data_IF_584535561450
#
_entry.id   IF_584535561450
#
_cell.length_a   1.000
_cell.length_b   1.000
_cell.length_c   1.000
_cell.angle_alpha   90.00
_cell.angle_beta   90.00
_cell.angle_gamma   90.00
#
_symmetry.space_group_name_H-M   'P 1'
#
loop_
_entity.id
_entity.type
_entity.pdbx_description
1 polymer ?
#
# COMPACT_ATOMS: atom_id res chain seq x y z
N UNK A 1 6.08 -22.42 14.50
CA UNK A 1 5.22 -21.43 14.68
C UNK A 1 4.75 -21.10 13.44
N UNK A 2 3.35 -20.76 13.46
CA UNK A 2 2.64 -20.05 11.97
C UNK A 2 3.61 -18.77 11.52
N UNK A 3 3.63 -19.06 10.08
CA UNK A 3 3.76 -17.98 9.45
C UNK A 3 2.80 -16.53 9.24
N UNK A 4 2.52 -15.63 9.70
CA UNK A 4 1.93 -14.54 9.70
C UNK A 4 2.39 -13.72 8.22
N UNK A 5 0.96 -13.78 7.62
CA UNK A 5 1.33 -12.57 6.52
C UNK A 5 -0.17 -11.77 6.90
N UNK A 6 0.06 -10.68 7.20
CA UNK A 6 -0.87 -9.24 7.35
C UNK A 6 -1.36 -8.59 5.62
N UNK A 7 -2.61 -8.29 5.66
CA UNK A 7 -3.01 -8.40 4.28
C UNK A 7 -4.03 -6.94 4.70
N UNK A 8 -3.43 -5.74 4.84
CA UNK A 8 -4.55 -4.40 4.93
C UNK A 8 -5.40 -4.10 3.66
N UNK A 9 -6.38 -3.80 3.12
CA UNK A 9 -6.91 -3.98 2.02
C UNK A 9 -7.76 -5.31 1.76
N UNK A 10 -7.10 -6.24 2.50
CA UNK A 10 -7.67 -7.76 1.60
C UNK A 10 -9.13 -8.37 1.86
N UNK A 11 -9.82 -7.51 1.83
CA UNK A 11 -11.44 -7.77 1.28
C UNK A 11 -11.25 -7.72 -0.08
N UNK A 12 -10.61 -7.51 -0.93
CA UNK A 12 -10.76 -6.92 -2.55
C UNK A 12 -9.70 -6.74 -3.20
N UNK A 13 -9.99 -6.71 -4.57
CA UNK A 13 -9.07 -6.13 -5.88
C UNK A 13 -8.03 -6.89 -5.41
N UNK A 14 -6.69 -6.21 -5.14
CA UNK A 14 -5.11 -6.43 -4.73
C UNK A 14 -4.88 -6.70 -3.99
N UNK A 15 -5.42 -6.57 -2.61
CA UNK A 15 -5.35 -7.14 -1.81
C UNK A 15 -5.83 -8.64 -1.45
N UNK A 16 -7.22 -9.12 -1.92
CA UNK A 16 -7.75 -10.07 -1.99
C UNK A 16 -6.55 -11.09 -2.83
N UNK A 17 -6.46 -10.76 -3.85
CA UNK A 17 -5.75 -12.05 -4.91
C UNK A 17 -4.18 -12.17 -3.91
N UNK A 18 -3.73 -11.27 -3.14
CA UNK A 18 -2.21 -10.78 -2.51
C UNK A 18 -2.35 -12.34 -1.33
N UNK A 19 -3.92 -12.10 -0.78
CA UNK A 19 -3.86 -12.68 0.56
C UNK A 19 -4.19 -14.21 0.29
N UNK A 20 -5.19 -14.40 -0.85
CA UNK A 20 -4.89 -15.97 -1.39
C UNK A 20 -3.96 -16.46 -1.98
N UNK A 21 -3.06 -15.49 -2.67
CA UNK A 21 -1.58 -16.37 -3.47
C UNK A 21 -0.50 -16.37 -2.37
N UNK A 22 -0.67 -15.49 -0.61
CA UNK A 22 -0.01 -15.94 0.26
C UNK A 22 -0.40 -17.22 0.75
N UNK A 23 -1.80 -17.40 1.27
CA UNK A 23 -2.35 -18.20 1.59
C UNK A 23 -1.88 -19.89 0.98
N UNK A 24 -1.73 -19.71 -0.70
CA UNK A 24 -1.14 -20.79 -0.91
C UNK A 24 0.01 -21.17 -0.99
N UNK A 25 0.82 -20.23 -0.36
CA UNK A 25 2.51 -20.36 0.21
C UNK A 25 2.32 -20.97 1.71
N UNK A 26 1.06 -21.23 2.34
CA UNK A 26 1.25 -21.81 3.59
C UNK A 26 1.10 -20.61 4.64
N UNK A 27 1.35 -19.34 4.55
CA UNK A 27 0.91 -18.29 5.47
C UNK A 27 -0.35 -18.45 6.02
N UNK A 28 -0.78 -18.40 7.09
CA UNK A 28 -1.67 -17.84 8.03
C UNK A 28 -2.14 -16.38 7.44
N UNK A 29 -3.03 -15.86 6.88
CA UNK A 29 -3.00 -15.08 6.28
C UNK A 29 -4.30 -14.23 7.03
N UNK A 30 -3.93 -13.29 7.49
CA UNK A 30 -5.09 -11.92 8.16
C UNK A 30 -5.33 -11.09 7.28
N UNK A 31 -6.46 -10.82 6.57
CA UNK A 31 -7.29 -9.61 5.68
C UNK A 31 -7.55 -8.77 6.61
N UNK A 32 -6.86 -7.34 6.53
CA UNK A 32 -7.61 -6.29 7.33
C UNK A 32 -8.48 -4.93 6.62
N UNK A 33 -9.22 -5.00 7.20
CA UNK A 33 -10.35 -3.11 6.32
C UNK A 33 -11.67 -2.82 7.49
N UNK A 34 -12.09 -1.94 6.86
CA UNK A 34 -12.86 -1.38 7.71
C UNK A 34 -14.26 -2.14 7.60
N UNK A 35 -14.89 -2.75 6.60
CA UNK A 35 -15.96 -3.28 6.17
C UNK A 35 -16.06 -4.82 6.68
N UNK A 36 -16.48 -5.23 7.77
CA UNK A 36 -16.38 -6.45 8.34
C UNK A 36 -17.04 -7.58 7.55
N UNK A 37 -18.61 -7.44 6.94
CA UNK A 37 -19.62 -8.26 6.22
C UNK A 37 -18.59 -8.25 4.75
N UNK A 38 -17.82 -7.56 3.76
CA UNK A 38 -16.47 -7.87 3.17
C UNK A 38 -15.38 -8.92 3.29
N UNK A 39 -14.79 -8.30 4.63
CA UNK A 39 -13.95 -8.86 5.59
C UNK A 39 -14.45 -10.73 5.49
N UNK A 40 -15.68 -10.59 6.17
CA UNK A 40 -16.21 -12.23 6.38
C UNK A 40 -16.63 -13.11 5.17
N UNK A 41 -16.76 -12.10 4.05
CA UNK A 41 -16.96 -13.32 2.97
C UNK A 41 -15.82 -13.37 1.84
N UNK A 42 -15.05 -12.61 2.64
CA UNK A 42 -13.28 -12.86 1.86
C UNK A 42 -13.16 -13.77 2.32
N UNK A 43 -12.72 -14.32 4.12
CA UNK A 43 -12.46 -14.76 4.48
C UNK A 43 -13.15 -16.44 4.55
N UNK A 44 -14.39 -16.83 4.24
CA UNK A 44 -14.78 -17.43 3.99
C UNK A 44 -14.65 -18.14 2.26
N UNK A 45 -14.17 -17.43 1.74
CA UNK A 45 -13.64 -17.92 0.52
C UNK A 45 -12.72 -18.38 0.39
N UNK A 46 -11.65 -17.55 1.41
CA UNK A 46 -10.23 -18.17 1.54
C UNK A 46 -9.85 -19.88 2.26
N UNK A 47 -11.10 -19.60 3.10
CA UNK A 47 -11.26 -21.23 3.82
C UNK A 47 -12.07 -21.97 3.01
N UNK A 48 -12.85 -21.80 2.20
CA UNK A 48 -13.19 -22.80 1.40
C UNK A 48 -12.11 -23.59 0.06
N UNK A 49 -11.31 -22.71 0.12
CA UNK A 49 -9.85 -23.27 -0.71
C UNK A 49 -8.64 -23.92 0.48
N UNK A 50 -9.10 -23.95 1.49
CA UNK A 50 -8.54 -24.67 2.52
C UNK A 50 -7.33 -23.95 3.06
N UNK A 51 -7.57 -23.23 3.03
CA UNK A 51 -6.55 -22.34 3.65
C UNK A 51 -7.37 -21.31 5.15
N UNK A 52 -5.45 -21.25 6.07
CA UNK A 52 -6.13 -20.43 7.31
C UNK A 52 -5.97 -19.49 7.39
N UNK A 53 -7.21 -18.59 7.24
CA UNK A 53 -7.59 -17.30 7.43
C UNK A 53 -8.41 -16.45 8.59
N UNK A 54 -8.15 -15.60 8.96
CA UNK A 54 -8.64 -14.55 9.88
C UNK A 54 -8.93 -13.28 9.26
N UNK A 55 -10.17 -12.34 10.14
CA UNK A 55 -10.74 -11.07 9.06
C UNK A 55 -10.15 -10.12 10.74
N UNK A 56 -9.72 -8.98 10.25
CA UNK A 56 -9.50 -8.16 11.74
C UNK A 56 -10.22 -6.40 11.02
N UNK A 57 -10.84 -6.01 11.89
CA UNK A 57 -11.44 -4.69 11.66
C UNK A 57 -10.12 -3.53 11.97
N UNK A 58 -9.45 -2.97 10.88
CA UNK A 58 -8.70 -1.72 11.47
C UNK A 58 -8.96 -0.72 10.15
N UNK A 59 -8.89 0.36 10.74
CA UNK A 59 -8.98 1.51 10.42
C UNK A 59 -7.30 2.27 9.66
N UNK A 60 -6.57 1.80 9.14
CA UNK A 60 -5.16 2.03 9.20
C UNK A 60 -5.06 3.66 9.34
N UNK A 61 -5.77 4.82 9.63
CA UNK A 61 -5.46 5.96 9.89
C UNK A 61 -5.54 6.48 11.33
N UNK A 62 -6.44 5.06 11.92
CA UNK A 62 -6.11 5.59 13.95
C UNK A 62 -4.77 4.51 13.90
N UNK A 63 -4.15 5.35 14.82
CA UNK A 63 -2.78 4.55 14.97
C UNK A 63 -3.05 3.51 15.98
N UNK A 64 -3.69 3.75 16.98
CA UNK A 64 -3.53 2.66 18.21
C UNK A 64 -4.57 1.55 17.41
N UNK A 65 -5.33 1.46 16.28
CA UNK A 65 -5.92 0.25 15.96
C UNK A 65 -4.46 -0.63 14.84
N UNK A 66 -3.90 0.31 14.47
CA UNK A 66 -2.56 -0.54 13.48
C UNK A 66 -1.85 -0.97 15.14
N UNK A 67 -1.43 -0.35 16.05
CA UNK A 67 -0.62 -0.82 17.16
C UNK A 67 -1.82 -2.17 17.56
N UNK A 68 -3.16 -2.40 17.81
CA UNK A 68 -3.52 -3.39 18.42
C UNK A 68 -3.39 -4.40 17.29
N UNK A 69 -3.40 -4.11 16.17
CA UNK A 69 -3.54 -4.98 15.00
C UNK A 69 -2.76 -6.04 14.91
N UNK A 70 -0.87 -5.37 15.27
CA UNK A 70 0.25 -5.79 15.14
C UNK A 70 0.06 -6.26 16.30
N UNK A 71 -0.04 -6.15 17.35
CA UNK A 71 -0.09 -7.28 18.66
C UNK A 71 -1.23 -8.44 18.73
N UNK A 72 -2.26 -8.52 18.01
CA UNK A 72 -2.94 -9.36 17.72
C UNK A 72 -2.39 -10.41 16.82
N UNK A 73 -1.68 -9.71 15.95
CA UNK A 73 -0.80 -10.82 14.66
C UNK A 73 0.07 -11.28 15.21
N UNK A 74 1.06 -10.51 16.17
CA UNK A 74 2.31 -11.76 16.76
C UNK A 74 1.58 -12.63 17.66
N UNK A 75 0.60 -12.94 18.32
CA UNK A 75 -0.58 -13.44 19.10
C UNK A 75 -0.58 -14.92 18.28
N UNK A 76 -0.76 -14.80 16.91
CA UNK A 76 -1.26 -15.56 16.25
C UNK A 76 0.14 -16.24 15.73
N UNK A 77 0.89 -15.77 15.59
CA UNK A 77 2.27 -16.18 14.74
C UNK A 77 3.41 -16.13 15.00
N UNK A 78 4.65 -16.14 13.88
CA UNK A 78 5.57 -15.00 13.62
C UNK A 78 5.01 -14.26 12.53
N UNK A 79 5.01 -13.01 12.44
CA UNK A 79 4.61 -12.07 11.76
C UNK A 79 5.81 -11.90 10.54
N UNK A 80 5.98 -12.36 9.40
CA UNK A 80 6.42 -12.61 8.20
C UNK A 80 6.33 -11.83 7.22
N UNK A 81 5.09 -11.18 7.23
CA UNK A 81 4.73 -10.58 6.09
C UNK A 81 3.68 -9.26 6.52
N UNK A 82 3.53 -8.40 6.23
CA UNK A 82 3.16 -7.20 6.20
C UNK A 82 2.27 -6.62 4.82
N UNK A 83 1.48 -6.73 4.21
CA UNK A 83 1.39 -6.01 2.77
C UNK A 83 0.62 -5.13 3.16
N UNK A 84 0.84 -3.86 2.94
CA UNK A 84 0.29 -2.39 3.23
C UNK A 84 -0.24 -2.08 1.98
N UNK A 85 -1.88 -2.71 1.49
CA UNK A 85 -2.55 -2.46 0.50
C UNK A 85 -3.57 -1.52 0.56
N UNK A 86 -3.56 -1.13 1.37
CA UNK A 86 -4.72 -0.46 1.86
C UNK A 86 -4.63 1.40 1.37
N UNK A 87 -5.84 1.92 0.93
CA UNK A 87 -5.53 3.02 0.51
C UNK A 87 -7.04 4.01 0.24
N UNK A 88 -6.91 5.35 -0.08
CA UNK A 88 -8.38 5.65 -0.44
C UNK A 88 -7.62 6.21 -1.83
N UNK A 89 -8.59 6.04 -3.09
CA UNK A 89 -8.16 6.98 -4.23
C UNK A 89 -9.30 8.32 -3.82
N UNK A 90 -9.04 8.97 -5.08
CA UNK A 90 -9.48 10.92 -5.14
C UNK A 90 -10.73 11.13 -5.04
N UNK A 91 -11.34 9.45 -5.58
CA UNK A 91 -13.08 9.29 -5.08
C UNK A 91 -13.29 9.16 -4.48
N UNK A 92 -13.15 8.72 -3.13
CA UNK A 92 -13.49 8.07 -1.96
C UNK A 92 -13.56 8.97 -0.30
N UNK A 93 -12.94 10.37 -0.90
CA UNK A 93 -13.27 11.55 0.59
C UNK A 93 -12.23 12.54 0.09
N UNK A 94 -12.45 13.65 1.25
CA UNK A 94 -11.25 14.57 0.83
C UNK A 94 -9.92 14.09 0.80
N UNK A 95 -9.54 15.39 0.76
CA UNK A 95 -7.93 15.64 0.40
C UNK A 95 -7.10 15.25 1.83
N UNK A 96 -7.80 15.76 2.71
CA UNK A 96 -7.60 16.07 4.06
C UNK A 96 -7.19 13.74 4.56
N UNK A 97 -9.02 13.46 4.46
CA UNK A 97 -8.64 12.21 4.72
C UNK A 97 -8.12 11.19 3.74
N UNK A 98 -7.85 11.58 2.78
CA UNK A 98 -6.61 10.84 1.78
C UNK A 98 -5.53 10.99 1.95
N UNK A 99 -5.10 11.80 2.89
CA UNK A 99 -3.85 12.03 3.21
C UNK A 99 -3.54 11.29 4.75
N UNK A 100 -4.38 11.67 5.50
CA UNK A 100 -4.37 10.60 6.42
C UNK A 100 -4.50 9.29 6.05
N UNK A 101 -5.26 8.95 5.37
CA UNK A 101 -5.62 7.46 5.29
C UNK A 101 -4.20 6.66 4.62
N UNK A 102 -3.67 7.35 3.49
CA UNK A 102 -2.55 7.08 2.66
C UNK A 102 -1.10 7.46 3.26
N UNK A 103 -1.22 8.60 3.78
CA UNK A 103 0.40 9.19 4.05
C UNK A 103 0.53 8.66 5.70
N UNK A 104 -0.28 9.28 6.31
CA UNK A 104 -0.29 8.36 7.94
C UNK A 104 -0.43 7.02 8.36
N UNK A 105 -1.62 6.53 7.61
CA UNK A 105 -1.75 5.52 7.43
C UNK A 105 -0.43 4.53 7.25
N UNK A 106 0.42 4.88 6.16
CA UNK A 106 1.84 4.04 5.82
C UNK A 106 2.75 4.12 6.82
N UNK A 107 2.42 5.52 7.78
CA UNK A 107 3.27 5.54 9.22
C UNK A 107 3.20 4.69 10.26
N UNK A 108 1.51 4.65 10.29
CA UNK A 108 1.24 3.57 11.56
C UNK A 108 1.61 2.39 11.34
N UNK A 109 1.23 1.88 10.34
CA UNK A 109 1.25 0.18 10.27
C UNK A 109 2.92 0.18 9.77
N UNK A 110 3.68 0.75 9.54
CA UNK A 110 5.12 0.38 9.61
C UNK A 110 6.04 0.53 10.90
N UNK A 111 5.35 1.83 11.70
CA UNK A 111 5.67 2.01 13.20
C UNK A 111 5.33 0.70 13.68
N UNK A 112 3.68 0.21 13.88
CA UNK A 112 3.07 -0.89 14.76
C UNK A 112 4.04 -2.22 13.97
N UNK A 113 4.17 -2.51 13.18
CA UNK A 113 5.02 -3.63 12.89
C UNK A 113 6.20 -3.82 12.90
N UNK A 114 7.37 -2.65 12.93
CA UNK A 114 8.39 -2.56 13.12
C UNK A 114 8.57 -3.45 14.67
N UNK A 115 7.57 -3.23 15.71
CA UNK A 115 7.59 -3.99 16.72
C UNK A 115 7.24 -5.50 17.15
N UNK A 116 6.51 -5.76 15.99
CA UNK A 116 6.32 -7.23 16.12
C UNK A 116 6.97 -8.14 14.89
N UNK A 117 7.59 -7.46 14.18
CA UNK A 117 8.35 -8.25 12.87
C UNK A 117 9.34 -9.32 13.34
N UNK A 118 8.89 -10.08 12.41
CA UNK A 118 9.74 -11.32 12.90
C UNK A 118 11.11 -11.58 11.90
N UNK A 119 12.32 -11.80 12.40
CA UNK A 119 13.55 -11.99 11.39
C UNK A 119 13.74 -12.79 10.20
N UNK A 120 14.01 -12.31 9.06
CA UNK A 120 13.62 -12.38 7.22
C UNK A 120 12.05 -12.17 7.48
N UNK A 121 11.56 -11.33 7.91
CA UNK A 121 10.17 -10.93 7.47
C UNK A 121 10.22 -9.48 6.82
N UNK A 122 9.14 -9.03 6.04
CA UNK A 122 9.39 -7.85 5.02
C UNK A 122 7.82 -7.38 5.08
N UNK A 123 7.87 -6.12 4.87
CA UNK A 123 7.08 -5.39 4.62
C UNK A 123 6.89 -4.73 3.49
N UNK A 124 5.80 -4.34 2.76
CA UNK A 124 5.61 -4.00 1.49
C UNK A 124 4.31 -2.50 1.39
N UNK A 125 4.57 -1.49 1.50
CA UNK A 125 4.11 -0.81 1.39
C UNK A 125 3.57 -0.43 -0.42
N UNK A 126 2.36 -0.02 -0.64
CA UNK A 126 1.65 -0.04 -2.07
C UNK A 126 1.45 1.60 -2.41
N UNK A 127 1.78 1.89 -3.15
CA UNK A 127 2.04 3.18 -3.96
C UNK A 127 0.76 3.13 -5.14
N UNK A 128 1.29 4.44 -6.36
CA UNK A 128 0.43 4.63 -7.40
C UNK A 128 1.50 4.86 -8.19
N UNK A 129 1.04 4.34 -9.61
CA UNK A 129 1.81 5.34 -10.55
C UNK A 129 1.58 7.40 -10.61
N UNK A 130 0.35 7.24 -9.90
CA UNK A 130 0.35 8.50 -9.67
C UNK A 130 1.20 9.40 -8.77
N UNK A 131 2.39 8.45 -8.24
CA UNK A 131 3.47 9.17 -7.63
C UNK A 131 4.83 9.34 -8.56
N UNK A 132 4.45 8.56 -9.64
CA UNK A 132 5.59 8.98 -10.92
C UNK A 132 4.81 10.01 -12.05
N UNK A 133 4.13 10.35 -12.47
CA UNK A 133 3.17 10.61 -13.20
C UNK A 133 3.26 12.30 -12.70
N UNK A 134 2.80 13.10 -11.49
CA UNK A 134 2.62 14.00 -11.00
C UNK A 134 4.36 14.18 -10.96
N UNK A 135 4.26 15.36 -11.49
CA UNK A 135 5.94 16.70 -11.58
C UNK A 135 6.51 16.23 -10.65
N UNK A 136 7.92 15.89 -10.36
CA UNK A 136 8.84 15.71 -9.36
C UNK A 136 8.54 17.14 -8.32
N UNK A 137 8.54 18.00 -9.00
CA UNK A 137 8.81 19.82 -8.03
C UNK A 137 7.76 20.17 -7.40
N UNK A 138 6.51 19.15 -7.60
CA UNK A 138 5.66 19.67 -7.08
C UNK A 138 5.14 18.84 -5.13
N UNK A 139 6.53 18.39 -5.28
CA UNK A 139 6.56 17.26 -4.13
C UNK A 139 6.93 17.60 -3.26
N UNK A 140 6.54 17.55 -1.90
CA UNK A 140 6.97 18.64 -0.63
C UNK A 140 7.84 17.67 -0.35
N UNK A 141 9.15 17.24 -0.75
CA UNK A 141 9.93 16.07 0.11
C UNK A 141 10.76 16.79 1.20
N UNK A 142 10.85 18.08 1.11
CA UNK A 142 11.47 18.80 2.57
C UNK A 142 10.45 18.97 4.02
N UNK A 143 9.34 18.09 3.56
CA UNK A 143 8.17 17.95 4.34
C UNK A 143 8.12 16.70 5.28
N UNK A 144 8.56 15.73 4.13
CA UNK A 144 8.10 14.71 4.43
C UNK A 144 8.94 14.08 5.50
N UNK A 145 10.04 14.26 6.25
CA UNK A 145 10.64 13.79 6.96
C UNK A 145 10.32 14.09 8.79
N UNK A 146 9.43 15.50 8.74
CA UNK A 146 8.43 15.84 9.89
C UNK A 146 7.22 14.47 10.48
N UNK A 147 6.75 12.98 8.94
CA UNK A 147 6.20 12.20 9.19
C UNK A 147 6.33 11.40 10.57
N UNK A 148 7.93 11.57 10.74
CA UNK A 148 8.69 10.68 11.65
C UNK A 148 8.69 11.45 13.30
N UNK A 149 8.64 12.46 13.55
CA UNK A 149 8.72 13.75 13.95
C UNK A 149 7.87 14.51 14.69
N UNK A 150 6.99 14.96 14.08
CA UNK A 150 5.80 15.79 14.55
C UNK A 150 4.70 15.30 13.12
N UNK A 151 3.92 14.43 13.92
CA UNK A 151 3.00 13.88 12.48
C UNK A 151 1.74 15.11 12.35
N UNK A 152 1.63 16.12 13.33
CA UNK A 152 0.53 17.29 13.06
C UNK A 152 1.32 18.43 11.95
N UNK A 153 2.50 18.67 12.08
CA UNK A 153 3.11 19.41 11.64
C UNK A 153 3.34 18.64 9.93
N UNK A 154 3.31 18.12 10.14
CA UNK A 154 3.57 17.11 8.46
C UNK A 154 1.83 17.09 7.95
N UNK A 155 1.19 17.18 8.55
CA UNK A 155 -0.36 17.01 7.93
C UNK A 155 -0.63 19.15 7.45
N UNK A 156 -0.43 19.43 8.55
CA UNK A 156 -0.55 20.95 8.65
C UNK A 156 0.39 21.50 6.94
N UNK A 157 1.69 20.72 6.78
CA UNK A 157 2.02 21.28 5.76
C UNK A 157 1.57 20.64 4.35
N UNK A 158 1.73 19.23 4.75
CA UNK A 158 1.14 18.17 3.29
C UNK A 158 -0.09 19.43 3.27
N UNK A 159 -1.16 19.59 3.76
CA UNK A 159 -2.21 20.43 3.19
C UNK A 159 -2.10 21.60 2.89
N UNK A 160 -1.42 22.54 3.67
CA UNK A 160 -0.77 23.84 3.45
C UNK A 160 -0.17 23.45 1.48
N UNK A 161 0.30 22.70 1.00
CA UNK A 161 0.64 22.33 0.12
C UNK A 161 -0.27 21.94 -1.28
N UNK A 162 -0.92 21.30 -0.63
CA UNK A 162 -2.24 20.65 -1.40
C UNK A 162 -3.03 22.11 -1.68
N UNK A 163 -3.63 22.98 -0.58
CA UNK A 163 -4.37 23.94 -0.98
C UNK A 163 -4.22 24.90 -1.82
N UNK A 164 -2.51 25.02 -2.08
CA UNK A 164 -2.25 26.01 -3.29
C UNK A 164 -2.95 25.69 -4.82
N UNK A 165 -3.57 24.31 -5.11
CA UNK A 165 -4.20 24.24 -6.26
C UNK A 165 -5.21 24.24 -6.26
N UNK A 166 -5.84 24.37 -7.32
CA UNK A 166 -7.45 24.56 -7.62
C UNK A 166 -8.05 23.59 -6.96
N UNK A 167 -9.22 24.27 -6.09
CA UNK A 167 -10.40 22.82 -5.58
C UNK A 167 -10.45 21.82 -6.27
N UNK A 168 -10.90 21.64 -7.63
CA UNK A 168 -11.16 20.91 -8.20
C UNK A 168 -10.25 20.12 -8.38
N UNK A 169 -9.09 19.63 -7.97
CA UNK A 169 -7.86 19.14 -7.92
C UNK A 169 -7.34 18.65 -6.98
N UNK A 170 -7.77 19.04 -5.74
CA UNK A 170 -7.21 18.81 -4.75
C UNK A 170 -7.31 17.00 -4.02
N UNK A 171 -8.06 16.66 -4.18
CA UNK A 171 -8.46 15.32 -4.08
C UNK A 171 -7.49 14.57 -5.00
N UNK A 172 -6.70 14.34 -5.91
CA UNK A 172 -5.98 14.32 -7.03
C UNK A 172 -4.37 14.38 -6.40
N UNK A 173 -4.16 15.85 -6.51
CA UNK A 173 -2.80 16.01 -5.59
C UNK A 173 -2.29 15.71 -4.10
N UNK A 174 -3.26 15.50 -3.43
CA UNK A 174 -3.26 14.89 -2.20
C UNK A 174 -3.00 13.38 -1.96
N UNK A 175 -4.03 12.67 -3.18
CA UNK A 175 -3.67 11.36 -3.60
C UNK A 175 -1.62 11.22 -4.25
N UNK A 176 -1.72 11.44 -5.48
CA UNK A 176 -0.13 11.89 -5.61
C UNK A 176 0.82 12.03 -5.03
N UNK A 177 0.45 13.10 -3.80
CA UNK A 177 1.51 13.51 -2.73
C UNK A 177 1.93 12.41 -2.14
N UNK A 178 0.30 11.74 -1.49
CA UNK A 178 0.64 10.98 -0.69
C UNK A 178 1.06 9.21 -1.01
N UNK A 179 1.08 8.77 -2.38
CA UNK A 179 1.64 7.77 -3.19
C UNK A 179 3.00 7.94 -2.95
N UNK A 180 3.28 9.01 -3.62
CA UNK A 180 4.73 9.52 -3.48
C UNK A 180 5.74 9.76 -2.06
N UNK A 181 5.08 9.94 -0.98
CA UNK A 181 5.84 9.46 0.02
C UNK A 181 5.60 8.75 0.72
N UNK A 182 4.42 7.90 0.55
CA UNK A 182 4.86 5.98 0.52
C UNK A 182 5.96 5.69 0.25
N UNK A 183 6.27 6.06 -1.42
CA UNK A 183 8.01 5.25 -1.79
C UNK A 183 9.09 5.64 -1.45
N UNK A 184 8.71 7.14 -0.91
CA UNK A 184 10.14 8.15 -0.17
C UNK A 184 10.16 7.22 1.29
N UNK A 185 9.36 6.98 2.32
CA UNK A 185 8.72 6.19 3.48
C UNK A 185 9.71 4.94 3.43
N UNK A 186 9.32 3.92 2.77
CA UNK A 186 9.96 2.56 2.04
C UNK A 186 10.98 2.78 2.38
N UNK A 187 11.49 3.44 1.48
CA UNK A 187 13.08 3.97 1.42
C UNK A 187 13.59 4.26 2.40
N UNK A 188 13.05 5.33 3.26
CA UNK A 188 13.81 5.79 4.38
C UNK A 188 13.54 4.94 5.61
N UNK A 189 12.62 4.09 5.60
CA UNK A 189 12.42 3.20 7.08
C UNK A 189 13.12 1.90 6.70
N UNK A 190 13.90 1.38 5.32
CA UNK A 190 14.79 0.09 5.39
C UNK A 190 15.83 -0.01 6.21
N UNK A 191 16.35 1.47 6.72
CA UNK A 191 17.45 1.22 7.48
C UNK A 191 17.20 0.99 9.10
N UNK A 192 15.63 1.26 9.31
CA UNK A 192 14.98 0.94 10.81
C UNK A 192 14.86 -0.66 10.68
N UNK A 193 13.87 -1.18 9.99
CA UNK A 193 14.16 -2.14 9.98
C UNK A 193 15.11 -3.63 9.78
N UNK A 194 16.27 -2.80 8.90
CA UNK A 194 17.17 -4.14 8.80
C UNK A 194 18.02 -3.99 10.37
N UNK A 195 17.49 -3.08 11.37
CA UNK A 195 17.83 -3.82 12.45
C UNK A 195 17.38 -4.99 13.12
N UNK A 196 16.50 -5.16 13.09
CA UNK A 196 15.65 -6.58 12.85
C UNK A 196 16.09 -7.64 12.38
N UNK A 197 16.87 -7.55 10.95
CA UNK A 197 17.42 -8.42 9.99
C UNK A 197 15.51 -8.68 9.04
N UNK A 198 14.55 -7.38 8.91
CA UNK A 198 13.45 -7.60 8.10
C UNK A 198 13.85 -6.49 7.31
N UNK A 199 12.54 -6.82 5.97
CA UNK A 199 12.74 -5.64 4.61
C UNK A 199 11.82 -4.54 4.51
N UNK A 200 12.07 -4.06 4.19
CA UNK A 200 10.61 -2.92 3.45
C UNK A 200 10.83 -2.41 2.35
N UNK A 201 9.90 -2.68 1.46
CA UNK A 201 9.77 -2.11 -0.38
C UNK A 201 8.84 -1.60 -0.30
N UNK A 202 8.63 -1.24 -1.42
CA UNK A 202 7.16 -0.67 -1.69
C UNK A 202 6.99 -1.19 -3.51
N UNK A 203 5.68 -1.84 -3.97
CA UNK A 203 4.83 -1.48 -4.94
C UNK A 203 4.49 -0.82 -5.37
N UNK A 204 4.64 -0.28 -7.01
CA UNK A 204 3.63 1.33 -7.61
C UNK A 204 3.00 -0.13 -8.52
N UNK A 205 1.73 0.03 -8.27
CA UNK A 205 0.57 -0.86 -9.42
C UNK A 205 0.48 0.31 -10.17
N UNK A 206 0.23 -0.17 -11.44
CA UNK A 206 -0.61 0.67 -12.30
C UNK A 206 -2.05 0.68 -12.29
N UNK A 207 -3.22 0.88 -13.48
CA UNK A 207 -4.25 0.18 -13.84
C UNK A 207 -4.71 -1.07 -13.88
N UNK A 208 -5.23 -1.41 -12.54
CA UNK A 208 -6.07 -2.58 -11.87
C UNK A 208 -7.65 -2.77 -11.94
N UNK A 209 -8.08 -3.83 -12.60
CA UNK A 209 -9.37 -4.10 -13.06
C UNK A 209 -9.76 -4.70 -11.21
N UNK A 210 -10.25 -3.34 -10.54
CA UNK A 210 -10.26 -3.44 -9.24
C UNK A 210 -11.72 -2.75 -8.85
N UNK A 211 -12.17 -3.01 -7.40
CA UNK A 211 -13.49 -2.17 -7.05
C UNK A 211 -12.69 -0.65 -6.81
N UNK A 212 -11.59 -0.45 -6.61
CA UNK A 212 -11.20 0.80 -7.15
C UNK A 212 -10.75 1.71 -8.19
N UNK A 213 -9.75 0.66 -8.92
CA UNK A 213 -9.38 1.22 -9.93
C UNK A 213 -11.04 1.16 -11.18
N UNK A 214 -11.96 0.99 -10.95
CA UNK A 214 -13.47 1.07 -11.68
C UNK A 214 -13.68 2.56 -11.47
N UNK A 215 -13.37 3.18 -10.10
CA UNK A 215 -13.72 4.42 -9.69
C UNK A 215 -12.78 6.10 -10.62
N UNK A 216 -11.74 5.27 -10.97
CA UNK A 216 -10.80 5.80 -11.82
C UNK A 216 -10.20 5.61 -13.39
N UNK A 217 -11.62 4.73 -13.41
CA UNK A 217 -11.61 4.38 -15.20
C UNK A 217 -11.62 5.42 -16.48
N UNK A 218 -11.62 6.51 -16.26
CA UNK A 218 -12.03 7.63 -17.17
C UNK A 218 -10.39 7.98 -17.29
N UNK A 219 -9.68 8.27 -16.08
CA UNK A 219 -8.72 8.51 -15.78
C UNK A 219 -7.21 7.52 -16.33
N UNK A 220 -7.76 6.43 -15.84
CA UNK A 220 -7.08 5.35 -16.07
C UNK A 220 -7.10 4.92 -17.71
N UNK A 221 -8.01 5.58 -18.22
CA UNK A 221 -8.34 5.28 -19.85
C UNK A 221 -7.19 5.57 -20.86
N UNK A 222 -7.18 7.12 -20.36
CA UNK A 222 -5.92 8.00 -20.44
C UNK A 222 -4.46 7.79 -20.64
N UNK A 223 -4.01 6.80 -19.76
CA UNK A 223 -2.71 6.07 -19.79
C UNK A 223 -2.42 4.92 -20.50
N UNK A 224 -3.30 4.67 -20.85
CA UNK A 224 -3.21 3.55 -21.45
C UNK A 224 -2.37 3.50 -22.76
N UNK A 225 -3.00 4.20 -24.06
CA UNK A 225 -1.90 4.87 -24.64
C UNK A 225 -0.45 4.73 -24.71
N UNK A 226 0.10 4.70 -23.35
CA UNK A 226 1.40 4.86 -22.99
C UNK A 226 1.68 3.60 -22.50
N UNK A 227 1.22 2.54 -21.91
CA UNK A 227 1.61 1.42 -21.56
C UNK A 227 1.68 0.77 -22.92
N UNK A 228 3.07 -0.22 -22.76
CA UNK A 228 2.99 -1.26 -23.59
C UNK A 228 2.43 -2.65 -24.09
N UNK A 229 2.09 -2.90 -22.54
CA UNK A 229 0.71 -3.67 -22.51
C UNK A 229 -0.83 -2.91 -22.52
N UNK A 230 -1.46 -3.16 -23.68
CA UNK A 230 -2.87 -1.70 -23.82
C UNK A 230 -3.93 -2.22 -23.31
N UNK A 231 -3.89 -3.13 -21.96
CA UNK A 231 -4.70 -3.26 -20.86
C UNK A 231 -4.93 -2.61 -19.67
N UNK A 232 -5.53 -2.90 -18.67
CA UNK A 232 -5.47 -2.40 -17.69
C UNK A 232 -4.91 -4.54 -16.83
N UNK A 233 -3.82 -4.19 -16.20
CA UNK A 233 -3.59 -5.61 -14.96
C UNK A 233 -4.61 -6.10 -14.50
N UNK A 234 -4.68 -7.47 -14.65
CA UNK A 234 -5.76 -8.10 -13.24
C UNK A 234 -5.16 -8.25 -11.97
N UNK A 235 -5.92 -8.22 -11.09
CA UNK A 235 -5.12 -8.35 -9.81
C UNK A 235 -4.19 -9.84 -9.20
N UNK A 236 -4.75 -10.58 -10.02
CA UNK A 236 -4.00 -11.86 -10.19
C UNK A 236 -2.83 -11.98 -10.54
N UNK A 237 -2.15 -11.08 -11.57
CA UNK A 237 -0.96 -10.95 -11.90
C UNK A 237 -0.19 -9.97 -11.48
N UNK A 238 -0.66 -9.32 -10.41
CA UNK A 238 0.61 -8.60 -9.36
C UNK A 238 0.47 -9.06 -8.17
N UNK A 239 -0.52 -9.85 -7.85
CA UNK A 239 -0.67 -10.78 -6.33
C UNK A 239 0.95 -11.52 -6.24
N UNK A 240 1.31 -13.24 -7.64
CA UNK A 240 2.50 -13.33 -7.10
C UNK A 240 3.96 -12.52 -7.35
N UNK A 241 3.46 -10.64 -7.64
CA UNK A 241 4.80 -10.30 -7.15
C UNK A 241 4.92 -9.94 -5.71
N UNK A 242 3.89 -9.43 -5.13
CA UNK A 242 3.86 -8.79 -3.53
C UNK A 242 4.01 -10.87 -3.10
N UNK A 243 3.97 -11.39 -3.16
CA UNK A 243 4.39 -13.31 -2.59
C UNK A 243 5.56 -13.46 -2.70
N UNK A 244 6.20 -13.14 -4.07
CA UNK A 244 7.57 -13.04 -4.34
C UNK A 244 8.51 -12.43 -3.29
N UNK A 245 8.49 -11.19 -3.66
CA UNK A 245 9.28 -10.13 -2.68
C UNK A 245 9.03 -10.52 -1.24
N UNK A 246 8.17 -10.96 -0.44
CA UNK A 246 8.09 -11.64 1.16
C UNK A 246 9.40 -12.65 1.02
N UNK A 247 9.76 -13.41 0.32
CA UNK A 247 10.53 -14.36 0.08
C UNK A 247 11.84 -14.10 0.84
N UNK A 248 12.12 -15.10 2.05
CA UNK A 248 13.51 -14.73 2.73
C UNK A 248 14.80 -14.44 1.97
N UNK A 249 14.92 -15.15 0.96
CA UNK A 249 16.02 -16.14 0.05
C UNK A 249 16.25 -14.14 -0.38
N UNK A 250 15.47 -13.35 -0.49
CA UNK A 250 15.64 -11.97 -1.32
C UNK A 250 16.07 -11.22 -0.40
N UNK A 251 16.57 -11.43 0.65
CA UNK A 251 17.30 -10.49 2.46
C UNK A 251 18.05 -9.23 1.77
N UNK A 252 18.75 -9.52 0.56
CA UNK A 252 19.50 -8.37 0.10
C UNK A 252 18.72 -7.00 -0.66
N UNK A 253 17.02 -7.39 -1.29
CA UNK A 253 16.26 -6.03 -1.57
C UNK A 253 15.51 -5.72 -0.65
N UNK A 254 15.60 -4.59 -0.40
CA UNK A 254 15.22 -3.80 0.36
C UNK A 254 15.78 -2.47 0.16
N UNK A 255 14.53 -0.95 0.38
CA UNK A 255 14.45 0.09 0.55
C UNK A 255 14.25 0.56 -1.41
N UNK A 256 13.50 -0.20 -1.61
CA UNK A 256 13.09 -0.03 -3.09
C UNK A 256 11.83 0.34 -3.58
N UNK A 257 11.66 0.99 -4.79
CA UNK A 257 9.89 1.06 -5.28
C UNK A 257 10.31 -0.15 -6.34
N UNK A 258 9.45 -1.11 -6.94
CA UNK A 258 8.86 -1.63 -7.60
C UNK A 258 7.49 -1.69 -8.62
N UNK A 259 8.00 -1.11 -9.71
CA UNK A 259 6.89 -0.57 -10.52
C UNK A 259 5.76 -1.85 -11.67
N UNK A 260 4.96 -2.15 -11.56
CA UNK A 260 3.86 -2.94 -12.19
C UNK A 260 2.81 -2.13 -12.90
N UNK A 261 3.09 -1.56 -13.49
CA UNK A 261 2.38 -0.71 -14.67
C UNK A 261 1.71 -0.88 -16.40
N UNK A 262 2.14 -2.30 -16.49
CA UNK A 262 2.25 -2.68 -17.69
C UNK A 262 3.19 -1.59 -18.83
N UNK A 263 4.01 -1.20 -18.06
CA UNK A 263 5.28 -0.11 -19.18
C UNK A 263 4.75 0.87 -19.51
N UNK A 264 3.68 1.41 -18.51
CA UNK A 264 3.05 3.12 -18.76
C UNK A 264 3.90 4.24 -18.62
N UNK A 265 4.65 4.16 -17.67
CA UNK A 265 5.65 5.00 -16.61
C UNK A 265 6.75 5.10 -18.07
N UNK A 266 7.39 3.67 -18.47
CA UNK A 266 8.61 3.71 -19.26
C UNK A 266 7.49 4.04 -20.62
N UNK A 267 6.55 4.35 -21.18
CA UNK A 267 6.24 4.48 -22.61
C UNK A 267 6.12 6.24 -22.15
N UNK A 268 6.55 6.65 -21.33
CA UNK A 268 6.06 8.51 -21.24
C UNK A 268 5.24 8.82 -20.65
N UNK A 269 4.34 8.54 -19.96
CA UNK A 269 2.99 8.49 -18.98
C UNK A 269 3.22 9.80 -17.92
N UNK A 270 3.19 10.96 -18.09
CA UNK A 270 3.29 12.07 -17.42
C UNK A 270 1.92 13.26 -17.01
N UNK A 271 1.59 13.72 -16.75
CA UNK A 271 1.34 15.10 -16.37
C UNK A 271 0.93 16.08 -17.49
N UNK A 272 1.81 16.14 -18.00
CA UNK A 272 2.30 16.80 -19.53
C UNK A 272 2.07 15.93 -20.80
N UNK A 273 2.05 14.93 -20.86
CA UNK A 273 1.62 13.67 -21.74
C UNK A 273 0.34 14.27 -22.50
N UNK A 274 0.36 14.47 -23.53
CA UNK A 274 -0.74 14.50 -24.49
C UNK A 274 -0.77 13.65 -25.78
#
# INVERSE_FOLDING_TARGET
MKKVCVVTGGGSGIGFAAAKEAAKKGYYVMIVGRNEKKLAGAVEELRKDGCEAEAYSCDVSDREHCFALARHAAECGAVKAMLHIAGMSPHMGDAEKIMQANALGTVNINDAFFEVIAEGGCVIDTSSTSAYVAPSFIMPKRVYPLACTDRKLFMDKMMKKVKMFPRKTREGVAYSMSKHFTIWFAKQDAARFARKNARVLSITPGNFETPLGNLEKEEASTYLKFAAIKRNGRPEEIAPLYVALIDERLSYLTGTDILCDGGCIAGGASAFAR
#
